data_IF_164405800643
#
_entry.id   IF_164405800643
#
_cell.length_a   1.000
_cell.length_b   1.000
_cell.length_c   1.000
_cell.angle_alpha   90.00
_cell.angle_beta   90.00
_cell.angle_gamma   90.00
#
_symmetry.space_group_name_H-M   'P 1'
#
loop_
_entity.id
_entity.type
_entity.pdbx_description
1 polymer ?
#
# COMPACT_ATOMS: atom_id res chain seq x y z
N UNK A 1 -32.61 -16.60 28.33
CA UNK A 1 -32.53 -16.47 27.14
C UNK A 1 -30.72 -16.46 27.71
N UNK A 2 -30.15 -17.71 27.25
CA UNK A 2 -28.67 -17.54 27.48
C UNK A 2 -27.57 -16.75 26.95
N UNK A 3 -27.01 -15.54 28.16
CA UNK A 3 -26.23 -14.77 27.79
C UNK A 3 -24.92 -15.37 26.74
N UNK A 4 -24.68 -15.10 25.48
CA UNK A 4 -23.39 -15.83 24.69
C UNK A 4 -22.40 -14.68 25.30
N UNK A 5 -21.54 -15.59 25.79
CA UNK A 5 -19.98 -15.26 26.45
C UNK A 5 -19.80 -14.72 25.63
N UNK A 6 -19.27 -13.47 25.46
CA UNK A 6 -18.23 -12.59 24.02
C UNK A 6 -16.79 -13.69 24.26
N UNK A 7 -16.46 -13.84 22.94
CA UNK A 7 -15.03 -14.25 23.29
C UNK A 7 -13.93 -13.99 24.19
N UNK A 8 -13.36 -13.93 24.57
CA UNK A 8 -12.05 -12.93 24.95
C UNK A 8 -11.07 -12.88 24.12
N UNK A 9 -11.38 -11.59 23.47
CA UNK A 9 -10.71 -10.87 22.43
C UNK A 9 -9.17 -10.13 22.89
N UNK A 10 -8.45 -11.13 22.86
CA UNK A 10 -6.87 -10.46 23.01
C UNK A 10 -6.26 -8.89 22.27
N UNK A 11 -6.98 -8.00 22.02
CA UNK A 11 -6.59 -6.91 21.22
C UNK A 11 -5.27 -6.50 21.23
N UNK A 12 -3.94 -6.76 22.06
CA UNK A 12 -2.99 -6.45 22.24
C UNK A 12 -2.41 -6.88 21.18
N UNK A 13 -2.73 -8.26 20.65
CA UNK A 13 -2.17 -8.94 19.55
C UNK A 13 -2.22 -8.27 18.03
N UNK A 14 -3.33 -7.19 18.14
CA UNK A 14 -3.43 -6.23 17.40
C UNK A 14 -2.11 -5.66 16.99
N UNK A 15 -1.25 -5.19 15.40
CA UNK A 15 -0.69 -4.53 15.26
C UNK A 15 -0.84 -3.00 15.41
N UNK A 16 -1.68 -2.59 15.34
CA UNK A 16 -2.40 -1.43 15.71
C UNK A 16 -2.21 -0.54 17.30
N UNK A 17 -2.35 -1.86 18.25
CA UNK A 17 -2.31 -1.59 19.75
C UNK A 17 -0.87 -1.53 19.41
N UNK A 18 0.19 -1.38 19.24
CA UNK A 18 1.73 -1.06 19.10
C UNK A 18 1.93 -0.26 18.25
N UNK A 19 1.54 0.84 17.99
CA UNK A 19 2.09 2.21 17.42
C UNK A 19 3.50 2.90 17.82
N UNK A 20 4.49 2.96 16.77
CA UNK A 20 6.01 3.24 17.08
C UNK A 20 6.12 4.84 16.82
N UNK A 21 6.48 5.53 17.65
CA UNK A 21 7.01 6.58 16.30
C UNK A 21 8.47 6.72 16.33
N UNK A 22 9.09 6.81 15.00
CA UNK A 22 10.68 5.71 14.53
C UNK A 22 10.80 7.24 13.68
N UNK A 23 12.28 7.11 13.39
CA UNK A 23 12.83 7.93 12.83
C UNK A 23 12.63 7.43 10.65
N UNK A 24 11.77 8.18 10.09
CA UNK A 24 11.56 7.70 8.49
C UNK A 24 12.83 7.50 7.94
N UNK A 25 13.90 7.94 8.54
CA UNK A 25 15.17 7.06 7.47
C UNK A 25 15.87 5.47 8.15
N UNK A 26 14.75 4.71 8.91
CA UNK A 26 15.04 3.71 9.52
C UNK A 26 13.62 2.73 8.39
N UNK A 27 13.30 3.35 8.06
CA UNK A 27 12.41 2.55 6.51
C UNK A 27 12.84 3.01 5.39
N UNK A 28 12.62 1.74 4.44
CA UNK A 28 12.44 1.36 2.93
C UNK A 28 11.77 1.45 1.92
N UNK A 29 11.27 2.38 1.31
CA UNK A 29 10.22 1.49 0.08
C UNK A 29 10.57 0.42 -0.37
N UNK A 30 9.53 -0.36 -0.74
CA UNK A 30 9.48 -1.89 -1.37
C UNK A 30 9.96 -1.29 -2.55
N UNK A 31 10.79 -2.16 -3.50
CA UNK A 31 10.80 -2.43 -4.75
C UNK A 31 9.55 -2.39 -5.74
N UNK A 32 8.61 -3.14 -5.23
CA UNK A 32 7.36 -3.06 -6.09
C UNK A 32 6.43 -2.31 -5.59
N UNK A 33 6.42 -1.24 -5.17
CA UNK A 33 5.71 -0.21 -4.62
C UNK A 33 4.75 0.28 -5.92
N UNK A 34 3.60 -0.13 -6.45
CA UNK A 34 2.44 0.48 -7.22
C UNK A 34 2.37 2.00 -7.19
N UNK A 35 2.54 3.19 -6.31
CA UNK A 35 2.35 3.87 -5.91
C UNK A 35 3.13 5.21 -6.42
N UNK A 36 2.37 5.61 -8.08
CA UNK A 36 3.55 7.01 -8.13
C UNK A 36 2.72 8.33 -7.27
N UNK A 37 3.49 8.55 -6.53
CA UNK A 37 3.18 9.64 -5.41
C UNK A 37 2.75 11.28 -7.00
N UNK A 38 1.35 11.19 -7.14
CA UNK A 38 0.82 12.35 -7.58
C UNK A 38 0.66 13.74 -7.06
N UNK A 39 1.09 14.80 -7.34
CA UNK A 39 1.53 15.88 -6.63
C UNK A 39 -0.05 16.55 -5.86
N UNK A 40 -1.14 16.28 -6.70
CA UNK A 40 -2.63 16.75 -6.00
C UNK A 40 -2.87 16.10 -4.84
N UNK A 41 -2.87 14.38 -4.89
CA UNK A 41 -3.32 13.53 -3.67
C UNK A 41 -2.00 14.11 -2.37
N UNK A 42 -0.79 14.51 -2.63
CA UNK A 42 0.04 14.57 -1.69
C UNK A 42 0.39 16.15 -1.35
N UNK A 43 -0.31 16.85 -1.25
CA UNK A 43 -1.18 18.11 -1.13
C UNK A 43 -2.21 18.02 0.10
N UNK A 44 -3.15 17.26 -0.90
CA UNK A 44 -4.00 17.16 0.28
C UNK A 44 -3.70 16.16 1.86
N UNK A 45 -3.40 15.12 1.04
CA UNK A 45 -2.70 13.90 2.37
C UNK A 45 -1.89 15.31 3.41
N UNK A 46 -1.13 15.82 2.86
CA UNK A 46 -0.34 16.78 3.85
C UNK A 46 -1.01 17.88 4.88
N UNK A 47 -2.37 18.27 3.89
CA UNK A 47 -3.08 19.08 4.32
C UNK A 47 -4.02 18.57 5.80
N UNK A 48 -4.16 17.09 5.88
CA UNK A 48 -5.01 16.48 6.58
C UNK A 48 -4.12 16.19 7.37
N UNK A 49 -2.57 15.45 7.66
CA UNK A 49 -1.34 15.95 8.67
C UNK A 49 -1.82 16.60 9.42
N UNK A 50 -1.39 17.83 8.66
CA UNK A 50 -1.08 19.11 9.24
C UNK A 50 -2.70 19.72 10.58
N UNK A 51 -3.97 19.45 9.79
CA UNK A 51 -4.88 19.68 10.46
C UNK A 51 -5.27 18.79 11.28
N UNK A 52 -5.08 17.52 11.00
CA UNK A 52 -5.91 16.78 12.44
C UNK A 52 -4.59 15.76 12.86
N UNK A 53 -3.59 15.87 12.73
CA UNK A 53 -2.20 14.94 13.18
C UNK A 53 -2.15 13.59 12.15
N UNK A 54 -1.90 12.81 13.10
CA UNK A 54 -1.76 11.51 12.09
C UNK A 54 -2.88 10.30 12.70
N UNK A 55 -3.48 9.59 11.89
CA UNK A 55 -4.75 9.42 12.15
C UNK A 55 -4.53 7.89 11.83
N UNK A 56 -3.49 7.62 10.96
CA UNK A 56 -3.50 6.04 10.06
C UNK A 56 -1.87 5.91 10.27
N UNK A 57 -1.03 5.14 10.97
CA UNK A 57 0.25 4.86 10.94
C UNK A 57 0.58 3.90 9.80
N UNK A 58 2.00 4.48 9.18
CA UNK A 58 2.75 3.34 8.53
C UNK A 58 2.73 1.90 8.51
N UNK A 59 2.46 0.88 7.78
CA UNK A 59 2.85 -0.36 7.71
C UNK A 59 4.13 -1.28 7.41
N UNK A 60 5.09 -1.33 8.20
CA UNK A 60 6.01 -1.69 7.77
C UNK A 60 6.70 -3.32 8.43
N UNK A 61 7.35 -4.29 7.69
CA UNK A 61 8.01 -5.35 8.14
C UNK A 61 8.98 -4.89 9.26
N UNK A 62 9.30 -6.18 9.85
CA UNK A 62 10.33 -5.76 11.31
C UNK A 62 12.06 -5.47 11.10
N UNK A 63 12.21 -5.34 9.27
CA UNK A 63 13.23 -5.23 8.71
C UNK A 63 12.80 -3.80 7.97
N UNK A 64 12.31 -2.96 8.31
CA UNK A 64 12.09 -1.53 7.71
C UNK A 64 11.53 -1.50 6.82
N UNK A 65 11.40 -2.63 5.62
CA UNK A 65 10.39 -2.46 4.54
C UNK A 65 8.75 -2.42 4.45
N UNK A 66 8.39 -1.25 3.85
CA UNK A 66 6.80 -0.64 3.82
C UNK A 66 6.05 -1.17 3.01
N UNK A 67 4.65 -1.68 3.50
CA UNK A 67 3.99 -2.59 3.31
C UNK A 67 2.91 -1.67 2.70
N UNK A 68 2.34 -0.59 3.94
CA UNK A 68 1.28 0.54 2.97
C UNK A 68 2.19 1.81 3.56
N UNK A 69 1.77 2.74 3.09
CA UNK A 69 1.62 4.48 3.53
C UNK A 69 2.66 5.11 3.12
N UNK A 70 3.22 4.92 2.08
CA UNK A 70 4.77 5.12 1.51
C UNK A 70 4.36 6.62 1.36
N UNK A 71 3.30 6.97 0.51
CA UNK A 71 2.82 8.71 0.60
C UNK A 71 3.07 9.45 1.70
N UNK A 72 2.46 8.80 2.93
CA UNK A 72 3.14 9.00 4.60
C UNK A 72 4.62 8.98 4.69
N UNK A 73 4.79 8.08 4.27
CA UNK A 73 6.28 8.25 4.63
C UNK A 73 7.05 9.20 3.64
N UNK A 74 7.06 9.36 2.67
CA UNK A 74 7.61 10.10 1.44
C UNK A 74 7.33 11.88 2.28
N UNK A 75 5.96 12.64 2.73
CA UNK A 75 5.98 13.47 3.61
C UNK A 75 6.84 13.59 5.07
N UNK A 76 6.58 12.28 6.03
CA UNK A 76 7.44 12.70 7.12
C UNK A 76 9.15 12.44 7.31
N UNK A 77 9.36 11.83 5.61
CA UNK A 77 10.94 11.90 5.37
C UNK A 77 11.54 13.60 4.63
N UNK A 78 10.48 14.13 3.38
CA UNK A 78 10.97 15.73 2.40
C UNK A 78 10.38 16.57 3.18
N UNK A 79 9.02 16.45 3.82
CA UNK A 79 7.97 17.24 4.13
C UNK A 79 9.04 18.14 5.56
N UNK A 80 8.98 19.64 5.37
CA UNK A 80 9.31 20.34 6.50
C UNK A 80 8.98 20.64 7.71
N UNK A 81 6.93 20.82 7.19
CA UNK A 81 6.15 21.26 8.13
C UNK A 81 5.65 19.76 8.83
N UNK A 82 5.73 19.09 7.94
CA UNK A 82 5.00 16.95 9.01
C UNK A 82 6.10 17.13 9.48
N UNK A 83 7.60 17.05 9.47
CA UNK A 83 8.63 16.85 10.20
C UNK A 83 9.02 18.06 11.79
N UNK A 84 8.58 18.93 11.56
CA UNK A 84 8.12 19.83 12.65
C UNK A 84 6.82 19.72 13.57
N UNK A 85 6.25 19.31 12.81
CA UNK A 85 5.12 18.32 13.77
C UNK A 85 5.67 17.28 14.50
N UNK A 86 6.26 16.74 14.67
CA UNK A 86 6.37 15.05 15.24
C UNK A 86 8.02 15.29 15.46
N UNK A 87 8.77 16.33 15.39
CA UNK A 87 9.95 16.47 15.97
C UNK A 87 10.60 15.17 14.73
N UNK A 88 10.35 15.18 13.58
CA UNK A 88 11.11 14.58 12.38
C UNK A 88 10.60 13.04 12.97
N UNK A 89 9.95 12.50 13.41
CA UNK A 89 9.23 11.36 13.85
C UNK A 89 8.21 10.34 12.92
N UNK A 90 7.64 9.71 12.61
CA UNK A 90 6.27 9.10 12.31
C UNK A 90 5.80 7.91 12.75
N UNK A 91 4.61 7.60 12.78
CA UNK A 91 3.69 6.36 13.09
C UNK A 91 4.33 5.52 12.42
N UNK A 92 4.42 4.18 12.97
CA UNK A 92 4.80 2.80 12.48
C UNK A 92 3.97 1.60 13.05
N UNK A 93 3.64 0.64 12.52
CA UNK A 93 3.17 -0.36 12.84
C UNK A 93 3.77 -1.63 12.50
N UNK A 94 4.40 -2.21 13.01
CA UNK A 94 4.98 -3.37 12.42
C UNK A 94 4.10 -4.64 12.33
N UNK A 95 4.46 -5.71 10.84
CA UNK A 95 4.27 -6.84 10.78
C UNK A 95 5.07 -7.96 11.57
N UNK A 96 4.96 -8.95 12.29
CA UNK A 96 5.39 -10.03 12.59
C UNK A 96 4.87 -10.97 11.66
N UNK A 97 6.51 -12.11 11.46
CA UNK A 97 6.46 -13.19 10.72
C UNK A 97 5.87 -12.80 9.15
N UNK A 98 5.72 -11.89 8.89
CA UNK A 98 4.99 -12.12 7.74
C UNK A 98 6.45 -12.07 6.44
N UNK A 99 6.12 -13.30 5.38
CA UNK A 99 6.90 -13.63 4.19
C UNK A 99 7.13 -12.65 3.12
N UNK A 100 7.74 -12.53 2.03
CA UNK A 100 7.98 -11.16 1.30
C UNK A 100 6.65 -11.97 0.43
N UNK A 101 6.08 -12.89 0.04
CA UNK A 101 4.85 -12.91 -0.61
C UNK A 101 3.68 -12.24 0.02
N UNK A 102 3.51 -12.88 1.68
CA UNK A 102 2.26 -12.64 2.44
C UNK A 102 2.49 -10.99 2.17
N UNK A 103 3.54 -10.11 2.48
CA UNK A 103 3.35 -8.97 2.07
C UNK A 103 2.42 -8.18 0.81
N UNK A 104 3.67 -8.94 0.03
CA UNK A 104 2.61 -8.47 -1.93
C UNK A 104 1.75 -8.56 -1.55
N UNK A 105 0.88 -9.59 -1.09
CA UNK A 105 -0.21 -9.87 -0.79
C UNK A 105 -1.33 -8.75 -0.23
N UNK A 106 -0.31 -8.63 0.95
CA UNK A 106 -1.24 -7.25 2.16
C UNK A 106 -1.24 -6.64 1.32
N UNK A 107 0.26 -5.78 0.51
CA UNK A 107 0.07 -5.02 -0.09
C UNK A 107 -1.22 -4.32 -1.30
N UNK A 108 -1.05 -5.75 -1.85
CA UNK A 108 -2.14 -5.44 -3.23
C UNK A 108 -3.45 -5.34 -2.37
N UNK A 109 -3.95 -6.14 -1.21
CA UNK A 109 -5.26 -6.46 -0.97
C UNK A 109 -5.67 -4.85 -0.03
N UNK A 110 -4.89 -4.62 0.62
CA UNK A 110 -4.43 -2.88 0.67
C UNK A 110 -5.09 -1.73 0.00
N UNK A 111 -4.56 -2.01 -1.19
CA UNK A 111 -4.61 -0.74 -2.76
C UNK A 111 -5.69 -1.56 -3.22
N UNK A 112 -6.51 -2.46 -3.35
CA UNK A 112 -7.64 -2.98 -4.10
C UNK A 112 -8.70 -2.72 -3.20
N UNK A 113 -8.84 -2.47 -2.07
CA UNK A 113 -9.73 -2.01 -0.95
C UNK A 113 -10.39 -0.57 -1.25
N UNK A 114 -9.27 0.40 -1.73
CA UNK A 114 -9.18 1.88 -1.80
C UNK A 114 -9.75 2.06 -2.95
N UNK A 115 -9.66 1.00 -4.04
CA UNK A 115 -10.45 1.61 -5.58
C UNK A 115 -9.74 2.42 -6.63
N UNK A 116 -8.07 2.15 -6.32
CA UNK A 116 -6.84 2.78 -6.99
C UNK A 116 -6.04 2.00 -7.55
N UNK A 117 -6.03 1.39 -8.70
CA UNK A 117 -5.07 0.35 -9.36
C UNK A 117 -4.54 0.47 -10.67
N UNK A 118 -2.98 0.64 -10.78
CA UNK A 118 -2.42 0.95 -11.79
C UNK A 118 -2.09 -0.82 -12.11
N UNK A 119 -3.24 -0.99 -12.98
CA UNK A 119 -3.02 -2.32 -13.81
C UNK A 119 -1.93 -2.95 -13.83
N UNK A 120 -0.84 -2.37 -14.95
CA UNK A 120 0.14 -2.62 -15.33
C UNK A 120 1.19 -3.16 -14.03
N UNK A 121 0.99 -2.44 -12.91
CA UNK A 121 2.27 -2.88 -11.34
C UNK A 121 1.12 -3.73 -10.67
N UNK A 122 -0.05 -3.94 -10.92
CA UNK A 122 -0.91 -5.36 -10.71
C UNK A 122 -0.15 -6.36 -11.31
N UNK A 123 0.09 -6.39 -12.27
CA UNK A 123 0.58 -7.29 -13.22
C UNK A 123 2.31 -7.57 -13.16
N UNK A 124 2.70 -6.98 -12.76
CA UNK A 124 3.97 -6.77 -12.32
C UNK A 124 4.34 -7.65 -10.60
N UNK A 125 3.43 -7.56 -9.75
CA UNK A 125 3.19 -8.06 -8.65
C UNK A 125 2.35 -9.78 -8.63
N UNK A 126 1.61 -9.50 -9.87
CA UNK A 126 1.30 -11.17 -9.92
C UNK A 126 2.47 -12.13 -10.30
N UNK A 127 2.98 -11.13 -11.40
CA UNK A 127 4.06 -12.21 -11.82
C UNK A 127 5.37 -12.62 -11.22
N UNK A 128 5.48 -11.42 -10.02
CA UNK A 128 6.48 -11.87 -9.51
C UNK A 128 6.23 -12.76 -7.96
N UNK A 129 5.21 -13.22 -7.97
CA UNK A 129 4.04 -14.18 -7.26
C UNK A 129 4.41 -15.67 -7.66
N UNK A 130 4.16 -15.60 -9.11
CA UNK A 130 4.29 -16.71 -9.99
C UNK A 130 5.41 -17.61 -9.95
N UNK A 131 6.37 -16.26 -10.27
CA UNK A 131 7.79 -16.74 -10.08
C UNK A 131 8.25 -16.68 -8.57
N UNK A 132 8.02 -16.45 -8.22
CA UNK A 132 7.92 -17.37 -6.55
C UNK A 132 7.66 -18.51 -6.28
N UNK A 133 6.57 -19.27 -7.29
CA UNK A 133 6.46 -20.83 -7.45
C UNK A 133 5.18 -20.53 -6.85
N UNK A 134 3.90 -19.21 -6.65
CA UNK A 134 2.89 -19.72 -6.37
C UNK A 134 1.90 -19.76 -7.70
N UNK A 135 1.16 -20.72 -7.50
CA UNK A 135 -0.15 -21.44 -7.85
C UNK A 135 -0.80 -19.95 -8.45
N UNK A 136 -0.80 -20.07 -9.52
CA UNK A 136 -2.48 -18.78 -10.52
C UNK A 136 -3.64 -18.96 -9.21
N UNK A 137 -3.96 -20.20 -9.27
CA UNK A 137 -5.17 -20.53 -8.38
C UNK A 137 -4.87 -20.10 -7.41
N UNK A 138 -4.25 -20.35 -6.50
CA UNK A 138 -3.77 -19.84 -5.03
C UNK A 138 -3.52 -17.68 -4.91
N UNK A 139 -3.32 -17.43 -5.87
CA UNK A 139 -3.22 -16.08 -6.20
C UNK A 139 -4.14 -15.90 -6.24
N UNK A 140 -5.49 -15.95 -7.36
CA UNK A 140 -7.06 -15.95 -7.41
C UNK A 140 -7.77 -15.47 -6.25
N UNK A 141 -7.22 -17.08 -5.24
CA UNK A 141 -7.99 -17.20 -4.19
C UNK A 141 -7.57 -16.00 -3.26
N UNK A 142 -6.25 -15.96 -3.35
CA UNK A 142 -5.41 -15.00 -2.22
C UNK A 142 -6.28 -13.58 -2.23
N UNK A 143 -6.26 -13.05 -3.37
CA UNK A 143 -6.27 -11.61 -4.33
C UNK A 143 -8.23 -11.49 -4.28
N UNK A 144 -8.72 -12.01 -3.95
CA UNK A 144 -9.98 -12.31 -4.86
C UNK A 144 -10.21 -12.03 -6.34
N UNK A 145 -9.43 -12.49 -6.92
CA UNK A 145 -9.36 -12.49 -7.99
C UNK A 145 -9.67 -13.74 -9.37
N UNK A 146 -10.68 -13.86 -10.58
CA UNK A 146 -10.88 -14.85 -11.20
C UNK A 146 -9.62 -15.65 -11.93
N UNK A 147 -9.39 -16.62 -12.34
CA UNK A 147 -7.97 -17.11 -12.67
C UNK A 147 -7.91 -16.59 -14.22
N UNK A 148 -9.30 -15.75 -14.99
CA UNK A 148 -8.90 -15.56 -16.42
C UNK A 148 -8.16 -13.69 -15.59
N UNK A 149 -8.63 -13.25 -14.48
CA UNK A 149 -7.73 -11.47 -14.30
C UNK A 149 -6.78 -12.13 -13.86
N UNK A 150 -6.09 -13.13 -13.16
CA UNK A 150 -4.55 -13.57 -12.45
C UNK A 150 -4.13 -13.75 -14.03
N UNK A 151 -4.33 -14.67 -15.35
CA UNK A 151 -3.81 -14.65 -16.44
C UNK A 151 -3.48 -13.78 -16.90
N UNK A 152 -4.89 -13.04 -17.17
CA UNK A 152 -4.46 -11.50 -18.05
C UNK A 152 -3.29 -10.57 -17.17
N UNK A 153 -3.14 -10.89 -15.87
CA UNK A 153 -2.30 -9.70 -15.62
C UNK A 153 -1.13 -10.59 -15.54
N UNK A 154 -0.67 -11.19 -15.29
CA UNK A 154 0.48 -12.26 -15.92
C UNK A 154 1.15 -11.77 -17.04
N UNK A 155 0.15 -11.83 -18.43
CA UNK A 155 0.42 -11.44 -19.39
C UNK A 155 0.68 -10.22 -20.10
N UNK A 156 0.40 -9.32 -19.18
CA UNK A 156 0.34 -7.72 -19.20
C UNK A 156 1.72 -7.52 -19.36
N UNK A 157 2.66 -7.70 -20.29
CA UNK A 157 4.15 -6.93 -20.50
C UNK A 157 3.77 -5.53 -20.96
N UNK A 158 4.77 -5.32 -20.18
CA UNK A 158 4.57 -3.16 -20.49
C UNK A 158 4.80 -3.00 -21.64
N UNK A 159 3.86 -2.61 -22.55
CA UNK A 159 4.03 -2.56 -23.77
C UNK A 159 4.75 -1.00 -23.94
N UNK A 160 6.58 -1.44 -24.98
CA UNK A 160 6.62 -0.18 -25.16
C UNK A 160 6.06 1.29 -25.37
N UNK A 161 4.88 0.97 -26.32
CA UNK A 161 4.58 2.32 -25.93
C UNK A 161 3.56 2.90 -25.09
N UNK A 162 3.64 2.18 -24.03
CA UNK A 162 3.14 2.88 -22.60
C UNK A 162 4.42 3.58 -21.59
N UNK A 163 5.37 2.97 -22.11
CA UNK A 163 6.71 4.09 -21.59
C UNK A 163 6.61 5.49 -21.96
N UNK A 164 5.95 5.77 -22.38
CA UNK A 164 6.17 7.28 -23.16
C UNK A 164 4.74 8.37 -22.51
N UNK A 165 3.44 7.82 -21.94
CA UNK A 165 2.09 8.52 -21.65
C UNK A 165 2.13 8.56 -20.50
N UNK A 166 2.53 9.93 -20.76
CA UNK A 166 2.76 10.78 -19.00
C UNK A 166 1.25 11.54 -19.33
N UNK A 167 0.42 11.16 -19.87
CA UNK A 167 -1.00 11.79 -20.38
C UNK A 167 -2.12 11.31 -21.02
N UNK A 168 -2.71 11.08 -19.41
CA UNK A 168 -4.01 10.93 -19.39
C UNK A 168 -4.49 12.08 -18.83
N UNK A 169 -4.73 13.19 -19.15
CA UNK A 169 -5.42 14.34 -19.15
C UNK A 169 -6.20 15.33 -20.17
N UNK A 170 -6.56 14.93 -20.95
CA UNK A 170 -7.88 15.49 -21.85
C UNK A 170 -9.16 14.78 -21.33
N UNK A 171 -10.57 15.15 -20.26
CA UNK A 171 -11.37 14.90 -20.32
C UNK A 171 -11.87 15.33 -21.65
N UNK A 172 -13.00 14.35 -21.96
CA UNK A 172 -13.63 14.46 -23.11
C UNK A 172 -15.02 15.71 -22.94
N UNK A 173 -14.49 17.26 -24.04
CA UNK A 173 -15.19 18.34 -23.99
C UNK A 173 -16.30 17.76 -25.31
N UNK A 174 -18.05 18.05 -24.56
CA UNK A 174 -18.92 17.85 -25.52
C UNK A 174 -18.55 19.16 -26.32
N UNK A 175 -18.12 18.83 -27.54
CA UNK A 175 -18.76 19.96 -28.82
C UNK A 175 -20.51 20.22 -29.03
N UNK A 176 -20.35 21.55 -28.92
CA UNK A 176 -22.19 22.31 -28.88
C UNK A 176 -22.49 22.06 -30.05
#
# INVERSE_FOLDING_TARGET
MPKTRTPDIDLSKQPIASVQWVDPGTLRANHYNPNRVFGPEMRLLKLSILSHGWTQPIVARTDGEIVDGFHRWTLASTDEDIRALTGGRCPVVYLQGVTIEEQMIATIRHNRARGQHGVIKMGEIVRSLIESGMAPEMIGSLLQMEDEEVERLADLTPSPQHAGLDHFGKGWVPTR
#
